data_IF_435978223305
#
_entry.id   IF_435978223305
#
_cell.length_a   1.000
_cell.length_b   1.000
_cell.length_c   1.000
_cell.angle_alpha   90.00
_cell.angle_beta   90.00
_cell.angle_gamma   90.00
#
_symmetry.space_group_name_H-M   'P 1'
#
loop_
_entity.id
_entity.type
_entity.pdbx_description
1 polymer ?
#
# COMPACT_ATOMS: atom_id res chain seq x y z
N UNK A 1 -18.33 13.84 9.71
CA UNK A 1 -18.72 13.62 11.28
C UNK A 1 -17.55 13.95 12.18
N UNK A 2 -17.60 14.55 13.03
CA UNK A 2 -16.08 15.01 13.78
C UNK A 2 -16.61 14.49 15.35
N UNK A 3 -15.74 14.08 16.47
CA UNK A 3 -15.87 14.06 17.67
C UNK A 3 -15.18 14.80 18.51
N UNK A 4 -14.20 16.08 17.63
CA UNK A 4 -13.56 16.70 18.48
C UNK A 4 -14.67 18.42 18.52
N UNK A 5 -14.47 18.84 19.96
CA UNK A 5 -14.97 20.21 20.00
C UNK A 5 -14.42 21.07 19.03
N UNK A 6 -15.19 22.02 18.36
CA UNK A 6 -14.88 22.81 18.06
C UNK A 6 -14.34 24.20 18.42
N UNK A 7 -12.86 24.63 18.57
CA UNK A 7 -12.28 25.69 19.22
C UNK A 7 -12.08 26.50 18.30
N UNK A 8 -12.03 27.78 18.93
CA UNK A 8 -11.11 29.04 18.11
C UNK A 8 -9.83 28.85 17.72
N UNK A 9 -8.86 28.21 18.47
CA UNK A 9 -7.71 27.43 18.02
C UNK A 9 -8.20 26.65 16.89
N UNK A 10 -8.79 25.89 16.98
CA UNK A 10 -8.64 25.01 15.39
C UNK A 10 -9.26 25.56 13.82
N UNK A 11 -10.37 26.34 14.71
CA UNK A 11 -10.94 27.01 13.09
C UNK A 11 -9.49 27.80 12.47
N UNK A 12 -8.93 28.48 13.71
CA UNK A 12 -7.75 29.11 12.82
C UNK A 12 -6.78 28.64 11.79
N UNK A 13 -6.47 27.28 12.32
CA UNK A 13 -5.82 26.17 12.05
C UNK A 13 -6.31 25.86 10.84
N UNK A 14 -7.40 25.42 10.74
CA UNK A 14 -8.29 24.83 9.63
C UNK A 14 -8.54 26.12 8.73
N UNK A 15 -8.96 26.82 8.90
CA UNK A 15 -9.62 27.81 8.07
C UNK A 15 -8.92 28.99 8.03
N UNK A 16 -7.64 29.32 8.37
CA UNK A 16 -7.43 30.99 8.32
C UNK A 16 -6.04 30.71 8.34
N UNK A 17 -4.98 29.44 8.78
CA UNK A 17 -3.82 30.01 8.68
C UNK A 17 -3.74 29.76 7.06
N UNK A 18 -2.22 30.31 6.48
CA UNK A 18 -1.87 30.65 5.51
C UNK A 18 -1.20 29.36 4.75
N UNK A 19 -1.36 28.93 3.64
CA UNK A 19 -0.54 27.77 2.61
C UNK A 19 1.08 27.89 3.08
N UNK A 20 1.65 27.17 2.91
CA UNK A 20 3.00 27.03 2.23
C UNK A 20 3.86 25.79 1.47
N UNK A 21 3.95 26.58 0.56
CA UNK A 21 4.50 25.68 -0.55
C UNK A 21 5.94 25.79 -0.95
N UNK A 22 5.93 24.40 -1.52
CA UNK A 22 7.67 24.52 -1.99
C UNK A 22 8.05 24.82 -3.01
N UNK A 23 8.64 25.53 -3.73
CA UNK A 23 8.78 26.00 -5.52
C UNK A 23 9.65 25.03 -5.97
N UNK A 24 8.58 24.60 -7.03
CA UNK A 24 9.16 23.69 -8.08
C UNK A 24 10.57 23.79 -8.98
N UNK A 25 11.18 25.09 -8.58
CA UNK A 25 12.20 25.15 -9.56
C UNK A 25 13.44 25.46 -8.12
N UNK A 26 13.48 26.33 -7.03
CA UNK A 26 14.30 26.46 -6.05
C UNK A 26 14.70 25.77 -4.75
N UNK A 27 13.06 24.58 -4.23
CA UNK A 27 12.97 24.00 -3.47
C UNK A 27 13.19 24.60 -2.37
N UNK A 28 12.52 26.00 -2.34
CA UNK A 28 12.36 26.74 -1.03
C UNK A 28 10.78 27.02 -0.44
N UNK A 29 10.93 26.93 0.24
CA UNK A 29 9.29 27.11 0.80
C UNK A 29 8.65 28.60 1.05
N UNK A 30 7.47 28.82 0.54
CA UNK A 30 7.36 30.09 0.56
C UNK A 30 5.78 30.26 1.24
N UNK A 31 5.57 31.57 1.60
CA UNK A 31 3.79 31.53 2.21
C UNK A 31 3.21 31.47 0.87
N UNK A 32 2.18 31.09 1.16
CA UNK A 32 1.17 31.07 -0.75
C UNK A 32 -0.26 31.98 0.23
N UNK A 33 -0.56 33.23 -0.41
CA UNK A 33 -1.17 34.32 0.39
C UNK A 33 -2.90 33.57 -0.53
N UNK A 34 -3.65 32.39 0.00
CA UNK A 34 -4.69 31.91 -0.33
C UNK A 34 -5.66 32.83 0.47
N UNK A 35 -7.04 33.52 -0.44
CA UNK A 35 -8.08 33.96 0.51
C UNK A 35 -8.27 32.68 1.73
N UNK A 36 -8.61 33.19 2.72
CA UNK A 36 -9.40 32.30 4.32
C UNK A 36 -10.67 31.73 3.78
N UNK A 37 -10.85 30.54 4.23
CA UNK A 37 -11.18 29.38 3.40
C UNK A 37 -11.41 28.93 2.78
N UNK A 38 -10.76 29.36 2.06
CA UNK A 38 -10.01 28.48 0.41
C UNK A 38 -9.05 27.68 0.71
N UNK A 39 -9.49 26.57 -0.25
CA UNK A 39 -9.08 25.35 -0.20
C UNK A 39 -8.13 24.85 -1.54
N UNK A 40 -6.84 25.14 -1.48
CA UNK A 40 -5.77 24.52 -2.47
C UNK A 40 -6.24 23.64 -3.11
N UNK A 41 -5.97 23.24 -4.31
CA UNK A 41 -5.55 21.85 -4.70
C UNK A 41 -4.26 21.45 -5.06
N UNK A 42 -4.51 20.21 -5.52
CA UNK A 42 -3.17 19.36 -5.77
C UNK A 42 -2.21 19.51 -7.09
N UNK A 43 -3.23 20.61 -7.69
CA UNK A 43 -2.40 21.22 -8.80
C UNK A 43 -1.81 22.17 -8.53
N UNK A 44 -2.16 23.13 -7.64
CA UNK A 44 -1.74 24.33 -7.29
C UNK A 44 -0.50 24.54 -6.58
N UNK A 45 -0.48 23.04 -5.88
CA UNK A 45 0.83 22.90 -4.89
C UNK A 45 1.93 22.28 -6.23
N UNK A 46 1.59 21.58 -7.31
CA UNK A 46 2.69 21.07 -8.40
C UNK A 46 2.95 21.79 -8.92
N UNK A 47 2.02 23.16 -9.57
CA UNK A 47 2.68 24.04 -10.26
C UNK A 47 3.04 25.23 -9.32
N UNK A 48 3.37 25.55 -8.37
CA UNK A 48 3.59 26.59 -7.78
C UNK A 48 5.14 27.14 -8.06
N UNK A 49 5.07 28.03 -8.19
CA UNK A 49 6.95 28.89 -8.68
C UNK A 49 7.10 29.91 -8.01
N UNK A 50 7.92 30.53 -6.95
CA UNK A 50 7.64 31.94 -6.11
C UNK A 50 8.13 32.47 -7.08
N UNK A 51 7.97 33.76 -6.90
CA UNK A 51 8.45 35.23 -7.50
C UNK A 51 9.79 35.14 -7.88
N UNK A 52 10.48 35.09 -6.80
CA UNK A 52 12.46 34.93 -6.89
C UNK A 52 12.52 34.11 -6.34
N UNK A 53 13.51 32.86 -6.70
CA UNK A 53 14.21 32.19 -6.70
C UNK A 53 15.23 32.12 -5.60
N UNK A 54 16.30 33.39 -5.73
CA UNK A 54 16.87 33.98 -5.59
C UNK A 54 17.32 34.47 -3.84
N UNK A 55 16.23 34.98 -3.69
CA UNK A 55 15.73 35.32 -2.04
C UNK A 55 16.09 34.10 -0.99
N UNK A 56 16.23 34.52 0.04
CA UNK A 56 16.64 33.67 0.66
C UNK A 56 15.08 32.83 1.60
N UNK A 57 15.39 31.50 2.05
CA UNK A 57 14.13 30.82 2.50
C UNK A 57 13.99 31.75 3.67
N UNK A 58 12.41 31.19 3.91
CA UNK A 58 11.62 32.08 5.40
C UNK A 58 12.05 31.55 6.54
N UNK A 59 13.40 32.04 7.77
CA UNK A 59 13.06 31.33 9.07
C UNK A 59 12.51 31.09 9.60
N UNK A 60 11.45 31.31 9.58
CA UNK A 60 9.76 30.44 9.99
C UNK A 60 10.02 29.21 9.34
N UNK A 61 10.22 28.85 8.21
CA UNK A 61 10.02 27.71 7.12
C UNK A 61 11.07 27.10 7.61
N UNK A 62 12.17 27.43 7.45
CA UNK A 62 13.38 26.63 8.15
C UNK A 62 13.78 26.27 9.83
N UNK A 63 12.80 27.10 10.84
CA UNK A 63 12.32 26.67 11.38
C UNK A 63 11.81 25.54 12.12
N UNK A 64 10.73 25.68 11.18
CA UNK A 64 9.62 24.02 11.44
C UNK A 64 10.00 23.11 10.62
N UNK A 65 11.36 22.99 10.43
CA UNK A 65 12.28 21.50 9.71
C UNK A 65 12.33 21.16 11.07
N UNK A 66 12.45 21.48 12.07
CA UNK A 66 12.99 20.69 13.82
C UNK A 66 11.90 19.91 13.38
N UNK A 67 13.01 18.67 14.47
CA UNK A 67 11.66 17.49 14.50
C UNK A 67 11.17 17.78 15.79
N UNK A 68 11.71 18.94 17.26
CA UNK A 68 10.85 19.11 18.32
C UNK A 68 9.89 20.32 17.84
N UNK A 69 9.49 20.74 16.80
CA UNK A 69 8.48 22.02 16.44
C UNK A 69 7.52 21.68 16.67
N UNK A 70 6.73 20.71 16.27
CA UNK A 70 5.50 20.34 16.39
C UNK A 70 4.82 20.20 17.53
N UNK A 71 5.74 20.15 19.16
CA UNK A 71 5.43 20.05 19.93
C UNK A 71 5.10 21.80 20.21
N UNK A 72 5.56 22.73 19.63
CA UNK A 72 4.90 24.00 19.78
C UNK A 72 3.28 24.01 19.36
N UNK A 73 2.64 23.58 18.68
CA UNK A 73 1.60 23.38 17.98
C UNK A 73 0.06 23.02 18.95
N UNK A 74 -0.34 24.52 19.19
CA UNK A 74 -1.58 24.46 20.08
C UNK A 74 -2.40 23.22 19.98
N UNK A 75 -2.63 22.79 18.20
CA UNK A 75 -3.82 21.90 17.78
C UNK A 75 -3.13 20.87 16.89
N UNK A 76 -3.39 19.73 16.41
CA UNK A 76 -3.01 18.92 15.55
C UNK A 76 -3.50 19.34 14.29
N UNK A 77 -2.19 19.37 13.05
CA UNK A 77 -2.61 19.82 11.73
C UNK A 77 -3.54 18.21 11.56
N UNK A 78 -4.39 18.79 10.94
CA UNK A 78 -5.56 17.94 9.96
C UNK A 78 -5.20 17.88 8.51
N UNK A 79 -5.30 16.88 7.24
CA UNK A 79 -4.93 16.86 5.91
C UNK A 79 -6.77 17.42 5.75
N UNK A 80 -6.30 18.26 4.63
CA UNK A 80 -7.63 18.65 3.77
C UNK A 80 -7.63 18.05 2.57
N UNK A 81 -8.84 17.88 2.06
CA UNK A 81 -9.27 16.84 0.66
C UNK A 81 -8.37 15.68 0.67
N UNK A 82 -7.94 14.87 1.87
CA UNK A 82 -7.59 13.58 1.68
C UNK A 82 -8.16 12.73 0.58
N UNK A 83 -7.71 12.42 0.12
CA UNK A 83 -7.88 11.00 -0.43
C UNK A 83 -8.18 9.53 -0.09
N UNK A 84 -7.76 9.55 1.41
CA UNK A 84 -8.42 9.14 2.43
C UNK A 84 -9.75 9.03 2.89
N UNK A 85 -10.60 9.26 2.40
CA UNK A 85 -12.09 10.03 2.57
C UNK A 85 -12.71 8.95 1.72
N UNK A 86 -11.87 8.70 0.70
CA UNK A 86 -12.88 7.54 -0.38
C UNK A 86 -13.29 6.57 0.37
N UNK A 87 -12.21 5.97 1.12
CA UNK A 87 -12.56 4.57 2.27
C UNK A 87 -12.69 4.53 3.46
N UNK A 88 -12.50 6.02 4.37
CA UNK A 88 -13.05 6.57 5.40
C UNK A 88 -14.11 7.43 5.99
N UNK A 89 -14.87 7.65 4.87
CA UNK A 89 -15.63 8.96 5.23
C UNK A 89 -17.37 8.18 5.95
N UNK A 90 -17.36 6.92 5.55
CA UNK A 90 -18.75 6.12 5.70
C UNK A 90 -18.30 5.27 7.20
N UNK A 91 -17.51 5.17 8.13
CA UNK A 91 -17.17 4.44 8.75
C UNK A 91 -15.69 5.20 9.61
N UNK A 92 -15.62 5.89 9.28
CA UNK A 92 -14.58 6.68 10.74
C UNK A 92 -15.04 8.16 10.78
N UNK A 93 -14.73 8.31 12.25
CA UNK A 93 -14.70 10.11 12.11
C UNK A 93 -13.68 10.46 11.51
N UNK A 94 -13.53 11.63 10.99
CA UNK A 94 -12.75 12.26 10.12
C UNK A 94 -11.46 12.41 10.70
N UNK A 95 -11.59 13.76 11.73
CA UNK A 95 -10.98 14.25 12.91
C UNK A 95 -9.87 12.86 13.97
N UNK A 96 -10.56 11.69 13.94
CA UNK A 96 -9.48 10.62 14.72
C UNK A 96 -8.93 10.06 13.18
N UNK A 97 -8.69 9.98 12.28
CA UNK A 97 -7.74 9.49 11.17
C UNK A 97 -6.90 10.74 9.92
N UNK A 98 -7.09 11.47 11.13
CA UNK A 98 -5.93 12.81 10.20
C UNK A 98 -6.39 13.72 9.39
N UNK A 99 -8.25 13.71 9.29
CA UNK A 99 -8.54 14.39 8.18
C UNK A 99 -9.45 15.44 8.38
N UNK A 100 -9.31 16.46 8.43
CA UNK A 100 -10.11 17.83 8.27
C UNK A 100 -11.80 17.18 8.33
N UNK A 101 -12.53 17.48 9.28
CA UNK A 101 -13.80 17.56 9.36
C UNK A 101 -14.99 18.84 8.02
N UNK A 102 -14.09 19.55 8.00
CA UNK A 102 -14.60 20.57 7.75
C UNK A 102 -14.64 20.99 6.41
N UNK A 103 -13.37 20.16 6.04
CA UNK A 103 -12.96 20.13 4.16
C UNK A 103 -12.31 18.65 3.71
N UNK A 104 -13.43 18.38 3.92
CA UNK A 104 -13.48 16.92 3.37
C UNK A 104 -14.65 16.61 2.03
N UNK A 105 -14.03 17.72 1.00
CA UNK A 105 -14.99 17.70 -0.05
C UNK A 105 -14.29 16.91 -1.64
N UNK A 106 -13.37 15.32 -1.05
CA UNK A 106 -12.57 14.41 -1.72
C UNK A 106 -14.27 13.58 -2.94
N UNK A 107 -14.49 14.07 -3.56
CA UNK A 107 -15.10 13.37 -4.48
C UNK A 107 -15.09 11.60 -3.89
N UNK A 108 -16.34 11.15 -3.77
CA UNK A 108 -16.44 9.51 -3.43
C UNK A 108 -17.08 9.18 -4.35
N UNK A 109 -17.58 9.19 -5.85
CA UNK A 109 -17.62 8.29 -6.96
C UNK A 109 -16.81 8.28 -7.75
N UNK A 110 -16.05 8.27 -7.75
CA UNK A 110 -14.46 8.46 -8.22
C UNK A 110 -14.45 7.03 -8.63
N UNK A 111 -14.20 6.19 -10.34
CA UNK A 111 -14.07 4.85 -10.31
C UNK A 111 -12.57 4.63 -10.13
N UNK A 112 -12.01 4.05 -9.03
CA UNK A 112 -10.99 3.72 -8.46
C UNK A 112 -10.47 2.10 -9.17
N UNK A 113 -9.61 1.99 -9.88
CA UNK A 113 -9.16 0.66 -10.98
C UNK A 113 -9.06 -0.32 -9.81
N UNK A 114 -8.77 -0.65 -8.52
CA UNK A 114 -8.32 -1.49 -7.77
C UNK A 114 -9.73 -1.70 -6.87
N UNK A 115 -10.64 -0.86 -7.40
CA UNK A 115 -11.67 -1.26 -6.01
C UNK A 115 -12.61 -2.61 -6.12
N UNK A 116 -12.10 -3.22 -7.25
CA UNK A 116 -12.93 -4.71 -7.45
C UNK A 116 -11.42 -5.58 -6.17
N UNK A 117 -10.02 -5.01 -5.71
CA UNK A 117 -9.76 -6.51 -4.92
C UNK A 117 -9.08 -5.44 -3.90
N UNK A 118 -8.90 -4.43 -3.92
CA UNK A 118 -8.19 -3.34 -2.61
C UNK A 118 -8.92 -2.87 -1.53
N UNK A 119 -8.57 -3.00 -0.10
CA UNK A 119 -9.60 -2.34 0.50
C UNK A 119 -8.61 -2.32 1.67
N UNK A 120 -7.84 -1.45 2.07
CA UNK A 120 -6.69 -1.16 2.73
C UNK A 120 -6.70 -1.08 4.34
N UNK A 121 -7.96 -0.48 4.51
CA UNK A 121 -7.97 0.27 5.72
C UNK A 121 -9.59 -0.83 6.70
N UNK A 122 -8.83 -1.64 7.79
CA UNK A 122 -10.23 -2.47 8.60
C UNK A 122 -11.84 -1.59 8.98
N UNK A 123 -12.25 -2.22 8.51
CA UNK A 123 -13.71 -1.83 8.83
C UNK A 123 -14.17 -2.65 10.04
N UNK A 124 -14.70 -1.63 11.29
CA UNK A 124 -15.31 -2.74 12.19
C UNK A 124 -15.73 -3.94 12.60
N UNK A 125 -16.69 -4.43 11.04
CA UNK A 125 -17.21 -5.22 10.94
C UNK A 125 -16.82 -6.53 10.72
N UNK A 126 -15.57 -6.73 9.50
CA UNK A 126 -15.47 -7.43 8.87
C UNK A 126 -13.72 -7.69 9.05
N UNK A 127 -13.65 -8.79 9.20
CA UNK A 127 -12.20 -9.33 9.77
C UNK A 127 -11.14 -9.55 8.35
N UNK A 128 -10.15 -9.00 7.77
CA UNK A 128 -9.64 -9.23 6.30
C UNK A 128 -7.72 -8.70 6.63
N UNK A 129 -7.31 -10.06 5.86
CA UNK A 129 -6.11 -9.71 5.76
C UNK A 129 -5.66 -8.65 5.14
N UNK A 130 -4.41 -8.30 5.71
CA UNK A 130 -3.75 -7.34 4.95
C UNK A 130 -4.44 -5.82 5.26
N UNK A 131 -5.16 -5.73 6.00
CA UNK A 131 -5.71 -4.68 6.68
C UNK A 131 -4.64 -3.70 7.42
N UNK A 132 -4.99 -2.58 7.78
CA UNK A 132 -4.30 -1.55 8.63
C UNK A 132 -5.64 -0.84 9.43
N UNK A 133 -5.69 -0.42 10.62
CA UNK A 133 -6.72 -0.15 11.17
C UNK A 133 -6.05 1.90 10.89
N UNK A 134 -6.75 2.38 10.67
CA UNK A 134 -7.13 4.18 10.26
C UNK A 134 -6.81 4.96 11.26
N UNK A 135 -7.44 4.48 12.48
CA UNK A 135 -7.16 5.51 13.89
C UNK A 135 -6.07 4.67 14.86
N UNK A 136 -5.84 3.73 14.35
CA UNK A 136 -4.12 3.04 15.87
C UNK A 136 -3.07 3.20 15.05
N UNK A 137 -2.21 2.79 15.59
CA UNK A 137 -0.94 2.26 15.20
C UNK A 137 -0.65 0.80 15.46
N UNK A 138 -0.21 0.73 14.53
CA UNK A 138 0.12 -1.11 14.65
C UNK A 138 1.66 -1.14 15.65
N UNK A 139 1.93 -2.40 16.09
CA UNK A 139 3.00 -2.33 16.70
C UNK A 139 4.45 -2.41 15.84
N UNK A 140 4.47 -2.54 15.19
CA UNK A 140 5.88 -1.93 14.67
C UNK A 140 5.59 -0.63 13.95
N UNK A 141 4.76 -0.24 13.97
CA UNK A 141 4.78 1.78 13.67
C UNK A 141 5.19 2.39 15.26
N UNK A 142 4.51 1.40 16.05
CA UNK A 142 4.79 2.48 17.49
C UNK A 142 6.41 1.84 17.83
N UNK A 143 7.01 0.72 17.68
CA UNK A 143 8.81 0.92 17.70
C UNK A 143 9.37 1.81 17.11
N UNK A 144 8.83 1.69 15.42
CA UNK A 144 9.66 2.69 14.48
C UNK A 144 9.70 4.10 14.85
N UNK A 145 8.45 4.42 15.54
CA UNK A 145 7.98 5.69 15.76
C UNK A 145 7.39 5.77 16.93
N UNK A 146 8.30 5.73 17.94
CA UNK A 146 7.95 6.01 18.89
C UNK A 146 7.55 7.38 20.26
N UNK A 147 7.93 8.69 19.40
CA UNK A 147 7.36 10.32 19.07
C UNK A 147 5.59 9.92 18.91
N UNK A 148 5.01 9.36 18.45
CA UNK A 148 3.75 9.30 18.15
C UNK A 148 2.99 8.76 18.63
N UNK A 149 3.43 7.77 19.83
CA UNK A 149 2.81 7.00 20.57
C UNK A 149 1.78 8.08 21.86
N UNK A 150 1.98 9.10 21.87
CA UNK A 150 1.07 9.90 22.65
C UNK A 150 0.47 10.60 21.77
N UNK A 151 0.68 11.06 21.15
CA UNK A 151 -0.43 11.60 19.97
C UNK A 151 -0.19 11.00 18.32
N UNK A 152 -0.77 9.85 18.16
CA UNK A 152 -0.68 9.45 16.73
C UNK A 152 -1.32 10.09 15.36
N UNK A 153 -1.88 11.04 15.97
CA UNK A 153 -3.06 11.98 15.03
C UNK A 153 -2.12 12.11 13.33
N UNK A 154 -1.31 12.64 13.64
CA UNK A 154 -0.62 13.17 12.54
C UNK A 154 -0.10 11.93 11.53
N UNK A 155 0.73 11.03 12.41
CA UNK A 155 1.03 10.03 12.12
C UNK A 155 0.16 9.51 11.27
N UNK A 156 -0.98 8.99 11.48
CA UNK A 156 -2.48 8.08 11.04
C UNK A 156 -2.49 9.25 9.79
N UNK A 157 -2.94 10.69 9.79
CA UNK A 157 -3.37 11.03 8.71
C UNK A 157 -2.08 10.90 7.50
N UNK A 158 -0.77 11.06 7.80
CA UNK A 158 0.10 10.74 6.87
C UNK A 158 0.25 9.23 6.07
N UNK A 159 0.00 8.44 7.49
CA UNK A 159 -0.07 7.21 6.76
C UNK A 159 -0.84 6.39 6.22
N UNK A 160 -2.25 6.77 6.69
CA UNK A 160 -3.47 6.77 5.48
C UNK A 160 -3.68 7.44 4.53
N UNK A 161 -2.92 8.49 4.43
CA UNK A 161 -2.76 9.46 2.49
C UNK A 161 -1.90 8.42 1.95
N UNK A 162 -0.66 7.39 2.00
CA UNK A 162 0.19 7.43 1.48
C UNK A 162 -0.38 5.62 1.38
N UNK A 163 -1.01 5.18 2.19
CA UNK A 163 -1.36 3.88 1.61
C UNK A 163 -2.78 3.39 0.74
N UNK A 164 -3.24 5.13 1.10
CA UNK A 164 -4.46 5.40 0.19
C UNK A 164 -3.83 5.70 -0.94
N UNK A 165 -2.98 6.26 -1.76
CA UNK A 165 -2.48 6.67 -2.76
C UNK A 165 -2.25 5.75 -3.52
N UNK A 166 -1.42 4.96 -3.04
CA UNK A 166 -1.19 3.63 -3.35
C UNK A 166 -2.24 2.78 -3.74
N UNK A 167 -3.11 2.35 -3.46
CA UNK A 167 -4.52 1.11 -3.35
C UNK A 167 -5.23 1.70 -4.03
N UNK A 168 -5.45 3.22 -4.25
CA UNK A 168 -5.84 3.67 -5.50
C UNK A 168 -5.51 3.48 -6.77
N UNK A 169 -3.83 3.27 -6.64
CA UNK A 169 -3.81 2.91 -8.56
C UNK A 169 -1.82 2.11 -8.11
N UNK A 170 -2.57 0.60 -7.99
CA UNK A 170 -1.65 0.06 -7.72
C UNK A 170 -0.37 -0.33 -8.75
N UNK A 171 -0.77 0.34 -10.58
CA UNK A 171 -0.51 -0.21 -11.82
C UNK A 171 1.21 0.75 -11.98
N UNK A 172 1.11 2.00 -11.26
CA UNK A 172 2.34 2.54 -11.54
C UNK A 172 3.28 2.77 -9.68
N UNK A 173 4.64 2.88 -9.95
CA UNK A 173 5.00 3.71 -8.44
C UNK A 173 4.88 5.00 -7.92
N UNK A 174 4.24 4.58 -6.94
CA UNK A 174 3.90 5.73 -6.23
C UNK A 174 4.95 6.14 -5.36
N UNK A 175 5.78 7.78 -6.31
CA UNK A 175 6.69 8.40 -5.90
C UNK A 175 6.39 9.22 -4.54
N UNK A 176 7.37 9.50 -3.99
CA UNK A 176 7.15 10.85 -2.72
C UNK A 176 6.94 12.07 -3.19
N UNK A 177 6.69 12.35 -4.43
CA UNK A 177 6.58 13.69 -4.67
C UNK A 177 4.54 13.62 -4.87
N UNK A 178 4.55 12.38 -5.17
CA UNK A 178 3.48 12.28 -5.72
C UNK A 178 2.17 12.58 -3.79
N UNK A 179 2.80 11.96 -3.32
CA UNK A 179 2.41 11.66 -2.35
C UNK A 179 2.56 13.02 -1.31
N UNK A 180 3.56 13.96 -1.47
CA UNK A 180 4.08 15.30 -0.71
C UNK A 180 2.82 16.37 -1.82
N UNK A 181 2.29 15.92 -2.89
CA UNK A 181 1.10 17.16 -3.16
C UNK A 181 0.40 17.10 -3.12
N UNK A 182 -0.22 15.55 -2.33
CA UNK A 182 -1.48 15.22 -1.34
C UNK A 182 -1.34 15.78 -0.30
N UNK A 183 -0.26 16.24 0.66
CA UNK A 183 -0.23 16.57 1.93
C UNK A 183 -1.08 17.95 1.54
N UNK A 184 -1.86 18.15 2.47
CA UNK A 184 -2.84 19.83 1.86
C UNK A 184 -3.10 19.86 3.40
N UNK A 185 -2.62 20.61 3.98
CA UNK A 185 -2.88 21.55 5.25
C UNK A 185 -2.18 23.12 5.51
N UNK A 186 -2.78 23.31 6.04
CA UNK A 186 -2.80 25.35 6.44
C UNK A 186 -1.84 25.57 7.81
N UNK A 187 -0.58 26.34 7.46
CA UNK A 187 0.27 26.44 8.23
C UNK A 187 1.60 26.23 7.94
N UNK A 188 2.36 26.64 9.08
CA UNK A 188 4.05 25.60 9.02
C UNK A 188 4.24 24.46 9.34
N UNK A 189 3.12 23.63 9.73
CA UNK A 189 2.77 22.39 10.10
C UNK A 189 2.89 21.70 8.96
N UNK A 190 2.46 22.08 7.64
CA UNK A 190 2.95 21.49 6.12
C UNK A 190 4.33 20.93 6.24
N UNK A 191 5.40 21.85 6.57
CA UNK A 191 6.53 22.19 5.94
C UNK A 191 7.56 20.40 7.15
N UNK A 192 7.17 20.66 8.18
CA UNK A 192 7.15 19.63 9.12
C UNK A 192 6.78 18.18 8.92
N UNK A 193 5.47 18.30 8.43
CA UNK A 193 4.43 17.22 7.72
C UNK A 193 5.27 16.53 6.64
N UNK A 194 5.67 17.18 5.49
CA UNK A 194 6.48 16.88 4.45
C UNK A 194 7.99 15.85 5.06
N UNK A 195 8.70 16.31 6.02
CA UNK A 195 9.38 15.24 6.45
C UNK A 195 9.39 14.48 7.36
N UNK A 196 7.92 14.39 8.04
CA UNK A 196 8.06 13.37 8.43
C UNK A 196 7.37 12.09 7.35
N UNK A 197 6.64 12.36 6.64
CA UNK A 197 5.76 11.92 5.47
C UNK A 197 7.01 11.17 4.63
N UNK A 198 8.67 11.85 4.61
CA UNK A 198 9.38 11.19 3.91
C UNK A 198 9.81 9.84 4.80
N UNK A 199 10.00 10.40 6.02
CA UNK A 199 10.40 8.86 6.92
C UNK A 199 9.17 7.92 6.99
N UNK A 200 8.02 8.10 7.01
CA UNK A 200 6.99 7.20 7.20
C UNK A 200 7.03 6.36 5.25
N UNK A 201 7.07 7.01 4.60
CA UNK A 201 7.01 6.78 2.96
C UNK A 201 8.41 5.71 2.94
N UNK A 202 9.10 6.19 3.37
CA UNK A 202 10.42 4.77 3.59
C UNK A 202 9.61 3.66 4.07
N UNK A 203 9.86 3.98 5.08
CA UNK A 203 9.46 2.94 6.20
C UNK A 203 7.95 2.22 5.71
N UNK A 204 6.96 2.34 4.91
CA UNK A 204 5.76 1.67 4.06
C UNK A 204 6.45 0.88 3.02
N UNK A 205 7.39 1.61 2.51
CA UNK A 205 8.28 0.70 1.40
C UNK A 205 9.02 -0.39 1.81
N UNK A 206 9.63 0.15 2.72
CA UNK A 206 10.48 -1.05 3.59
C UNK A 206 9.72 -2.59 4.18
N UNK A 207 8.40 -1.79 4.64
CA UNK A 207 7.78 -3.13 4.91
C UNK A 207 6.69 -3.67 3.50
N UNK A 208 6.96 -3.38 2.66
CA UNK A 208 6.33 -3.58 1.57
C UNK A 208 4.71 -3.66 1.65
N UNK A 209 4.46 -2.74 2.20
CA UNK A 209 2.82 -2.22 2.38
C UNK A 209 2.44 -1.41 1.03
N UNK A 210 3.49 -0.74 0.51
CA UNK A 210 3.23 0.41 -1.22
C UNK A 210 3.90 -0.19 -2.19
N UNK A 211 4.19 -0.13 -2.70
CA UNK A 211 4.79 -0.23 -4.14
C UNK A 211 5.22 -1.53 -4.61
N UNK A 212 4.48 -2.67 -4.18
CA UNK A 212 4.65 -3.87 -3.99
C UNK A 212 4.09 -4.53 -5.54
N UNK A 213 4.38 -6.32 -5.91
CA UNK A 213 3.77 -6.59 -6.84
C UNK A 213 5.12 -6.02 -7.71
N UNK A 214 4.55 -6.15 -9.32
CA UNK A 214 5.12 -6.60 -10.74
C UNK A 214 6.00 -5.10 -11.15
N UNK A 215 5.43 -3.67 -10.48
CA UNK A 215 6.02 -2.26 -10.94
C UNK A 215 6.66 -2.34 -11.10
N UNK A 216 7.00 -1.27 -12.49
CA UNK A 216 8.47 -1.06 -12.81
C UNK A 216 8.84 0.38 -11.82
N UNK A 217 10.11 -0.28 -10.53
CA UNK A 217 10.55 0.58 -9.93
C UNK A 217 11.84 0.96 -10.56
N UNK A 218 11.53 2.85 -10.54
CA UNK A 218 12.88 3.66 -11.01
C UNK A 218 14.11 2.84 -11.01
N UNK A 219 15.01 2.77 -11.74
CA UNK A 219 16.46 2.78 -11.35
C UNK A 219 16.86 3.39 -10.08
N UNK A 220 17.47 3.15 -9.38
CA UNK A 220 18.25 4.15 -8.68
C UNK A 220 19.33 4.52 -9.28
N UNK A 221 19.22 5.56 -10.44
CA UNK A 221 20.47 6.39 -11.04
C UNK A 221 20.47 7.27 -10.13
N UNK A 222 21.56 7.14 -9.03
CA UNK A 222 22.43 7.63 -8.41
C UNK A 222 22.03 8.85 -7.20
N UNK A 223 20.78 8.98 -6.94
CA UNK A 223 19.89 9.97 -6.22
C UNK A 223 19.41 9.17 -4.85
N UNK A 224 19.62 7.96 -4.31
CA UNK A 224 19.37 7.29 -3.28
C UNK A 224 20.85 6.55 -2.37
N UNK A 225 21.98 7.19 -3.03
CA UNK A 225 23.09 7.23 -3.18
C UNK A 225 23.35 8.39 -1.80
N UNK A 226 22.87 9.54 -1.67
CA UNK A 226 23.14 10.13 -0.17
C UNK A 226 22.63 9.87 1.11
N UNK A 227 21.79 9.20 1.66
CA UNK A 227 21.26 8.65 2.46
C UNK A 227 21.67 7.38 3.08
N UNK A 228 21.97 6.92 2.39
CA UNK A 228 22.54 5.11 2.28
C UNK A 228 24.17 5.48 2.11
N UNK A 229 24.72 6.72 1.27
CA UNK A 229 26.16 6.32 1.63
C UNK A 229 27.04 7.20 3.12
N UNK A 230 25.83 7.47 3.88
CA UNK A 230 26.35 8.08 5.14
C UNK A 230 25.66 6.71 6.06
N UNK A 231 25.60 5.70 5.74
CA UNK A 231 25.44 4.54 6.65
C UNK A 231 26.14 3.18 5.72
N UNK A 232 27.30 3.05 5.49
CA UNK A 232 27.94 1.87 4.55
C UNK A 232 27.71 1.74 2.85
N UNK A 233 28.07 0.61 2.77
CA UNK A 233 28.00 0.55 0.88
C UNK A 233 26.53 -0.67 0.88
N UNK A 234 26.01 -0.30 0.35
CA UNK A 234 25.13 -1.15 -0.38
C UNK A 234 25.18 -2.42 -0.19
N UNK A 235 24.11 -3.31 0.69
CA UNK A 235 24.76 -4.82 0.59
C UNK A 235 24.64 -5.40 -0.03
N UNK A 236 25.90 -6.47 -0.20
CA UNK A 236 25.96 -7.36 -1.19
C UNK A 236 24.90 -8.75 -0.58
N UNK A 237 23.76 -8.90 -1.01
CA UNK A 237 23.25 -10.19 -0.20
C UNK A 237 22.71 -11.01 -1.63
N UNK A 238 22.93 -12.30 -0.90
CA UNK A 238 22.97 -13.64 -1.54
C UNK A 238 22.29 -14.37 -1.07
N UNK A 239 20.69 -14.76 -1.85
CA UNK A 239 19.60 -15.59 -1.59
C UNK A 239 19.69 -16.88 -1.96
N UNK A 240 19.64 -18.33 -1.35
CA UNK A 240 19.53 -18.89 -1.65
C UNK A 240 17.88 -19.30 -2.06
N UNK A 241 17.60 -20.03 -3.17
CA UNK A 241 16.59 -20.72 -3.46
C UNK A 241 15.52 -19.42 -4.24
N UNK A 242 15.30 -20.18 -6.02
CA UNK A 242 14.45 -18.97 -6.32
C UNK A 242 13.00 -19.33 -6.65
N UNK A 243 12.34 -19.80 -5.15
CA UNK A 243 11.08 -19.65 -5.39
C UNK A 243 10.15 -18.50 -4.70
N UNK A 244 8.96 -18.56 -4.65
CA UNK A 244 8.06 -17.37 -4.60
C UNK A 244 8.97 -16.12 -3.53
N UNK A 245 9.12 -17.05 -2.63
CA UNK A 245 10.26 -15.93 -1.33
C UNK A 245 11.46 -15.98 -1.48
N UNK A 246 12.22 -16.15 -2.20
CA UNK A 246 13.59 -15.57 -2.42
C UNK A 246 13.26 -14.46 -3.83
N UNK A 247 12.25 -15.02 -4.70
CA UNK A 247 12.27 -13.85 -6.06
C UNK A 247 11.52 -12.30 -5.72
N UNK A 248 10.64 -13.07 -4.41
CA UNK A 248 9.82 -11.94 -3.62
C UNK A 248 11.14 -10.78 -3.03
N UNK A 249 11.58 -11.73 -2.11
CA UNK A 249 12.64 -11.04 -1.30
C UNK A 249 13.54 -10.16 -2.35
N UNK A 250 14.70 -11.04 -3.51
CA UNK A 250 15.73 -10.49 -4.45
C UNK A 250 14.53 -9.03 -5.02
N UNK A 251 13.39 -9.02 -5.09
CA UNK A 251 12.96 -8.11 -5.83
C UNK A 251 12.79 -6.77 -4.99
N UNK A 252 12.50 -7.11 -4.23
CA UNK A 252 12.25 -5.72 -3.03
C UNK A 252 13.80 -5.11 -2.45
N UNK A 253 14.68 -6.36 -2.49
CA UNK A 253 16.01 -5.70 -1.81
C UNK A 253 16.16 -5.14 -2.89
N UNK A 254 16.13 -5.08 -4.24
CA UNK A 254 16.86 -4.99 -5.58
C UNK A 254 16.35 -3.32 -5.72
N UNK A 255 15.01 -3.43 -5.14
CA UNK A 255 14.53 -1.74 -5.40
C UNK A 255 14.27 -1.10 -4.20
N UNK A 256 15.30 -1.75 -2.81
CA UNK A 256 15.91 -0.99 -1.93
C UNK A 256 17.06 -0.14 -2.66
N UNK A 257 17.88 -0.98 -3.47
CA UNK A 257 19.04 -0.61 -3.98
C UNK A 257 20.30 -1.36 -3.44
N UNK A 258 19.96 -2.53 -2.98
CA UNK A 258 20.24 -3.88 -2.85
C UNK A 258 21.75 -4.72 -4.09
N UNK A 259 22.54 -4.70 -4.45
CA UNK A 259 22.91 -5.71 -5.19
C UNK A 259 22.75 -7.32 -4.38
N UNK A 260 21.92 -7.89 -5.62
CA UNK A 260 21.38 -9.41 -5.16
C UNK A 260 21.73 -10.48 -6.30
N UNK A 261 22.05 -11.23 -5.77
CA UNK A 261 22.84 -12.46 -5.92
C UNK A 261 21.52 -13.87 -6.01
N UNK A 262 21.18 -14.67 -6.60
CA UNK A 262 20.41 -15.45 -6.39
C UNK A 262 21.61 -16.96 -6.43
N UNK A 263 21.10 -18.15 -5.68
CA UNK A 263 21.58 -19.20 -6.49
C UNK A 263 20.19 -20.17 -6.24
N UNK A 264 19.84 -21.04 -7.14
CA UNK A 264 19.03 -21.94 -7.38
C UNK A 264 19.81 -23.18 -7.31
N UNK A 265 19.31 -24.38 -7.01
CA UNK A 265 19.43 -25.89 -7.03
C UNK A 265 19.19 -26.59 -8.15
N UNK A 266 18.10 -26.07 -8.61
CA UNK A 266 17.40 -26.65 -10.07
C UNK A 266 17.98 -25.51 -11.07
N UNK A 267 17.49 -26.00 -12.56
CA UNK A 267 17.70 -25.57 -13.87
C UNK A 267 16.85 -24.83 -13.62
N UNK A 268 15.69 -24.84 -13.23
CA UNK A 268 14.07 -23.85 -13.12
C UNK A 268 13.82 -23.21 -11.97
N UNK A 269 13.22 -21.85 -12.06
CA UNK A 269 12.69 -21.02 -11.38
C UNK A 269 10.84 -21.57 -10.89
N UNK A 270 10.95 -20.64 -9.95
CA UNK A 270 9.54 -21.01 -9.03
C UNK A 270 9.57 -21.99 -8.31
N UNK A 271 10.64 -22.73 -8.01
CA UNK A 271 10.90 -23.85 -6.48
C UNK A 271 9.07 -24.54 -7.06
N UNK A 272 8.13 -24.46 -5.96
CA UNK A 272 7.09 -25.06 -5.69
C UNK A 272 5.67 -24.84 -6.87
N UNK A 273 6.14 -23.78 -7.13
CA UNK A 273 5.25 -22.98 -8.67
C UNK A 273 5.18 -23.43 -9.79
N UNK A 274 5.69 -25.01 -10.11
CA UNK A 274 5.97 -25.43 -11.15
C UNK A 274 4.70 -25.83 -11.99
N UNK A 275 4.71 -25.07 -12.84
CA UNK A 275 3.86 -25.23 -14.33
C UNK A 275 4.17 -26.21 -15.35
N UNK A 276 3.56 -27.31 -15.54
CA UNK A 276 4.61 -28.07 -16.61
C UNK A 276 3.53 -28.07 -17.84
N UNK A 277 4.02 -26.91 -18.84
CA UNK A 277 3.90 -27.52 -20.16
C UNK A 277 3.93 -28.82 -20.72
N UNK A 278 3.03 -29.57 -21.43
CA UNK A 278 3.33 -30.71 -21.27
C UNK A 278 3.95 -31.18 -23.07
N UNK A 279 5.17 -31.43 -22.92
CA UNK A 279 5.85 -31.91 -24.11
C UNK A 279 6.52 -33.36 -23.92
N UNK A 280 6.30 -34.10 -24.98
CA UNK A 280 6.71 -35.37 -25.44
C UNK A 280 7.74 -34.89 -25.98
N UNK A 281 8.85 -35.60 -26.60
CA UNK A 281 9.84 -35.18 -27.23
C UNK A 281 11.29 -34.64 -26.70
N UNK A 282 12.38 -35.05 -26.76
CA UNK A 282 13.72 -34.50 -26.59
C UNK A 282 14.33 -33.68 -28.11
N UNK A 283 15.10 -32.92 -28.32
CA UNK A 283 16.28 -32.62 -28.98
C UNK A 283 16.52 -31.44 -29.33
N UNK A 284 17.84 -30.58 -28.99
CA UNK A 284 18.51 -29.78 -29.09
C UNK A 284 17.56 -28.25 -29.05
N UNK A 285 17.98 -27.44 -28.12
CA UNK A 285 18.47 -26.58 -27.69
C UNK A 285 18.40 -24.78 -28.45
N UNK A 286 17.54 -23.99 -27.91
CA UNK A 286 17.97 -22.47 -27.52
C UNK A 286 17.37 -21.85 -26.17
N UNK A 287 18.72 -21.18 -25.74
CA UNK A 287 18.43 -20.42 -24.59
C UNK A 287 17.72 -19.33 -24.66
N UNK A 288 16.35 -19.30 -25.07
CA UNK A 288 15.78 -17.47 -24.85
C UNK A 288 14.37 -17.74 -24.69
N UNK A 289 13.70 -18.53 -24.53
CA UNK A 289 12.24 -18.70 -24.72
C UNK A 289 11.34 -19.28 -23.36
N UNK A 290 12.63 -19.10 -21.96
CA UNK A 290 12.23 -19.72 -20.77
C UNK A 290 11.20 -19.54 -19.64
N UNK A 291 10.14 -19.19 -20.35
CA UNK A 291 8.58 -18.73 -19.55
C UNK A 291 7.20 -19.18 -20.19
N UNK A 292 7.78 -19.17 -21.30
CA UNK A 292 6.51 -19.59 -22.35
C UNK A 292 6.96 -20.10 -23.56
N UNK A 293 7.61 -21.50 -23.16
CA UNK A 293 7.75 -22.34 -24.86
C UNK A 293 7.33 -23.95 -24.23
N UNK A 294 6.02 -24.15 -24.25
CA UNK A 294 5.78 -25.64 -25.27
C UNK A 294 4.57 -25.79 -25.39
N UNK A 295 3.86 -26.70 -26.09
CA UNK A 295 2.58 -27.23 -25.69
C UNK A 295 1.24 -26.62 -25.77
N UNK A 296 1.30 -25.59 -26.81
CA UNK A 296 -0.64 -25.17 -27.19
C UNK A 296 -1.69 -26.10 -27.54
N UNK A 297 -1.22 -28.12 -27.36
CA UNK A 297 -1.89 -28.63 -27.68
C UNK A 297 -3.66 -28.86 -27.10
N UNK A 298 -3.87 -28.73 -25.74
CA UNK A 298 -5.00 -28.12 -24.62
C UNK A 298 -5.23 -26.68 -25.07
N UNK A 299 -4.36 -26.13 -25.05
CA UNK A 299 -4.72 -24.54 -25.04
C UNK A 299 -4.73 -24.08 -23.51
N UNK A 300 -4.54 -24.45 -22.44
CA UNK A 300 -4.59 -24.53 -20.66
C UNK A 300 -3.76 -24.98 -20.14
N UNK A 301 -3.08 -23.91 -19.39
CA UNK A 301 -1.77 -24.33 -18.41
C UNK A 301 -2.87 -24.87 -17.29
N UNK A 302 -1.96 -25.75 -16.98
CA UNK A 302 -1.89 -26.64 -15.85
C UNK A 302 -1.14 -26.70 -14.81
N UNK A 303 -0.78 -26.38 -13.70
CA UNK A 303 -0.44 -26.11 -12.41
C UNK A 303 -0.09 -27.85 -12.29
N UNK A 304 1.12 -27.78 -11.93
CA UNK A 304 1.62 -29.06 -10.69
C UNK A 304 2.20 -29.18 -9.52
N UNK A 305 1.88 -27.70 -9.13
CA UNK A 305 2.13 -27.34 -7.71
C UNK A 305 0.95 -26.42 -7.41
N UNK A 306 1.07 -25.12 -7.03
CA UNK A 306 0.22 -24.00 -6.33
C UNK A 306 -0.54 -23.64 -7.64
N UNK A 307 -1.83 -23.74 -7.33
CA UNK A 307 -2.53 -22.73 -8.63
C UNK A 307 -3.62 -22.21 -8.37
N UNK A 308 -4.41 -21.82 -6.79
CA UNK A 308 -5.27 -21.87 -6.29
C UNK A 308 -4.75 -20.43 -5.61
N UNK A 309 -5.91 -19.56 -5.09
CA UNK A 309 -5.23 -18.00 -4.59
C UNK A 309 -6.73 -18.05 -4.01
N UNK A 310 -6.14 -18.26 -2.27
CA UNK A 310 -7.50 -18.21 -1.34
C UNK A 310 -7.16 -16.85 -0.73
N UNK A 311 -8.73 -16.51 -1.14
CA UNK A 311 -8.84 -14.25 -0.19
C UNK A 311 -7.70 -13.96 -1.38
N UNK A 312 -9.36 -12.95 -2.02
CA UNK A 312 -8.80 -12.29 -3.20
C UNK A 312 -8.51 -10.96 -2.67
N UNK A 313 -9.45 -10.03 -1.70
CA UNK A 313 -9.15 -8.57 -1.17
C UNK A 313 -8.16 -8.64 -0.91
N UNK A 314 -7.10 -7.47 -0.44
CA UNK A 314 -5.81 -7.07 -0.49
C UNK A 314 -4.56 -8.45 -0.47
N UNK A 315 -4.85 -9.17 -1.92
CA UNK A 315 -4.38 -10.79 -1.72
C UNK A 315 -2.65 -10.06 -2.71
N UNK A 316 -1.62 -10.56 -2.29
CA UNK A 316 -0.32 -9.43 -3.43
C UNK A 316 -0.21 -10.31 -4.80
N UNK A 317 -0.81 -11.50 -4.61
CA UNK A 317 -1.11 -12.17 -5.98
C UNK A 317 -2.41 -11.63 -6.65
N UNK A 318 -3.20 -11.25 -6.67
CA UNK A 318 -4.40 -10.83 -7.25
C UNK A 318 -3.75 -9.48 -7.61
N UNK A 319 -3.42 -8.56 -6.73
CA UNK A 319 -2.35 -7.51 -7.20
C UNK A 319 -1.56 -7.97 -8.43
N UNK A 320 -0.67 -8.52 -8.44
CA UNK A 320 0.30 -9.18 -9.52
C UNK A 320 -0.77 -9.67 -10.46
N UNK A 321 -1.13 -10.09 -10.68
CA UNK A 321 -2.58 -10.68 -11.48
C UNK A 321 -3.02 -9.33 -12.43
N UNK A 322 -3.31 -8.46 -11.84
CA UNK A 322 -4.19 -7.47 -12.26
C UNK A 322 -2.55 -6.34 -12.70
N UNK A 323 -1.72 -6.32 -12.33
CA UNK A 323 -0.23 -5.60 -12.81
C UNK A 323 0.45 -6.05 -14.02
N UNK A 324 0.08 -7.55 -14.13
CA UNK A 324 0.27 -8.68 -15.44
C UNK A 324 -1.00 -8.19 -16.44
N UNK A 325 -1.69 -8.33 -16.29
CA UNK A 325 -3.02 -8.31 -17.02
C UNK A 325 -3.67 -9.85 -17.08
N UNK A 326 -3.44 -10.48 -16.39
CA UNK A 326 -3.38 -12.03 -16.25
C UNK A 326 -4.73 -12.14 -15.48
N UNK A 327 -5.82 -12.93 -16.25
CA UNK A 327 -6.87 -13.39 -15.62
C UNK A 327 -6.95 -14.50 -14.64
N UNK A 328 -8.07 -14.39 -13.91
CA UNK A 328 -8.33 -15.62 -12.84
C UNK A 328 -9.50 -16.10 -12.66
N UNK A 329 -9.86 -16.66 -12.25
CA UNK A 329 -11.38 -17.64 -12.48
C UNK A 329 -11.50 -17.79 -10.91
N UNK A 330 -12.73 -17.03 -10.36
CA UNK A 330 -13.49 -17.27 -9.19
C UNK A 330 -14.09 -18.56 -8.95
N UNK A 331 -13.57 -19.93 -7.74
CA UNK A 331 -14.01 -20.13 -7.78
C UNK A 331 -15.62 -20.31 -7.81
N UNK A 332 -16.73 -21.12 -7.88
CA UNK A 332 -17.91 -21.19 -7.55
C UNK A 332 -18.34 -22.13 -6.47
N UNK A 333 -19.38 -22.28 -5.77
CA UNK A 333 -19.57 -22.47 -4.44
C UNK A 333 -20.09 -23.96 -4.68
N UNK A 334 -20.49 -24.25 -6.31
CA UNK A 334 -21.46 -25.54 -6.23
C UNK A 334 -20.23 -26.54 -6.85
N UNK A 335 -20.07 -27.33 -5.75
CA UNK A 335 -19.17 -28.57 -5.90
C UNK A 335 -19.89 -30.25 -6.32
N UNK A 336 -20.01 -30.70 -7.12
CA UNK A 336 -21.02 -31.81 -7.02
C UNK A 336 -20.36 -33.09 -6.43
N UNK A 337 -20.86 -33.79 -5.63
CA UNK A 337 -20.67 -34.84 -5.19
C UNK A 337 -20.46 -36.05 -6.15
N UNK A 338 -20.01 -36.81 -6.25
CA UNK A 338 -20.22 -38.05 -7.01
C UNK A 338 -19.98 -39.50 -6.53
N UNK A 339 -20.65 -40.42 -6.68
CA UNK A 339 -20.29 -42.02 -5.65
C UNK A 339 -19.70 -42.78 -6.74
N UNK A 340 -18.45 -43.27 -6.16
CA UNK A 340 -17.58 -43.90 -6.97
C UNK A 340 -18.18 -45.46 -7.70
N UNK A 341 -18.99 -46.08 -6.61
CA UNK A 341 -19.62 -46.88 -7.17
C UNK A 341 -20.67 -47.08 -8.64
N UNK A 342 -21.36 -46.05 -8.28
CA UNK A 342 -22.71 -46.07 -9.25
C UNK A 342 -22.31 -44.29 -10.30
N UNK A 343 -21.34 -43.79 -9.97
CA UNK A 343 -21.19 -43.00 -10.62
C UNK A 343 -22.18 -41.71 -11.05
N UNK A 344 -23.22 -41.39 -9.88
CA UNK A 344 -23.94 -40.63 -9.74
C UNK A 344 -23.88 -39.49 -9.39
N UNK A 345 -24.39 -38.92 -9.37
CA UNK A 345 -24.08 -37.06 -8.73
C UNK A 345 -25.44 -37.30 -7.28
N UNK A 346 -24.79 -37.61 -6.25
CA UNK A 346 -25.37 -37.51 -5.08
C UNK A 346 -26.69 -36.22 -4.84
N UNK A 347 -27.94 -36.66 -4.33
CA UNK A 347 -28.82 -35.51 -4.10
C UNK A 347 -28.10 -34.67 -3.55
N UNK A 348 -28.60 -33.32 -3.64
CA UNK A 348 -28.02 -32.07 -3.32
C UNK A 348 -29.09 -31.96 -1.65
N UNK A 349 -30.02 -32.73 -0.93
CA UNK A 349 -30.54 -32.79 -0.27
C UNK A 349 -29.86 -33.72 0.94
N UNK A 350 -28.86 -34.95 0.48
CA UNK A 350 -28.51 -35.66 1.27
C UNK A 350 -26.96 -35.04 1.50
N UNK A 351 -26.21 -33.98 0.40
CA UNK A 351 -25.26 -33.39 0.81
C UNK A 351 -25.12 -32.30 1.52
N UNK A 352 -26.65 -31.27 1.84
CA UNK A 352 -26.36 -30.30 2.06
C UNK A 352 -27.52 -31.04 3.87
N UNK A 353 -28.15 -31.76 3.63
CA UNK A 353 -28.77 -32.01 5.13
C UNK A 353 -28.15 -33.28 5.94
N UNK A 354 -27.31 -32.92 6.64
CA UNK A 354 -27.23 -33.32 7.92
C UNK A 354 -26.15 -34.86 8.64
N UNK A 355 -25.16 -35.15 7.62
CA UNK A 355 -23.92 -35.83 8.36
C UNK A 355 -22.74 -35.72 7.77
N UNK A 356 -22.40 -35.07 6.70
CA UNK A 356 -20.71 -35.08 6.35
C UNK A 356 -20.39 -33.36 7.12
N UNK A 357 -20.77 -32.54 5.55
CA UNK A 357 -20.36 -31.44 6.00
C UNK A 357 -20.22 -30.58 7.63
N UNK A 358 -21.49 -30.72 8.03
CA UNK A 358 -21.97 -30.11 9.03
C UNK A 358 -21.43 -31.40 10.63
N UNK A 359 -21.28 -32.62 10.56
CA UNK A 359 -20.90 -32.99 11.74
C UNK A 359 -18.83 -32.60 11.44
N UNK A 360 -18.42 -32.93 10.23
CA UNK A 360 -17.31 -32.42 9.57
C UNK A 360 -16.85 -31.51 10.18
N UNK A 361 -17.97 -30.39 10.40
CA UNK A 361 -17.27 -28.63 10.72
C UNK A 361 -17.56 -28.89 12.31
N UNK A 362 -18.52 -30.03 12.75
CA UNK A 362 -18.39 -29.84 14.20
C UNK A 362 -17.62 -30.36 15.26
N UNK A 363 -17.29 -31.52 14.39
CA UNK A 363 -15.81 -32.41 15.08
C UNK A 363 -14.70 -31.66 15.00
N UNK A 364 -14.80 -31.04 13.72
CA UNK A 364 -13.19 -30.28 13.81
C UNK A 364 -13.37 -29.07 14.44
N UNK A 365 -14.95 -28.09 14.53
CA UNK A 365 -14.67 -27.07 15.92
C UNK A 365 -14.58 -27.52 17.68
N UNK A 366 -14.90 -28.99 17.29
CA UNK A 366 -15.01 -29.36 18.97
C UNK A 366 -13.56 -29.92 18.97
N UNK A 367 -12.69 -30.15 17.83
CA UNK A 367 -11.03 -30.74 18.20
C UNK A 367 -9.99 -29.98 18.16
N UNK A 368 -10.73 -28.60 17.65
CA UNK A 368 -9.72 -26.68 17.69
C UNK A 368 -9.88 -26.44 18.86
N UNK A 369 -10.77 -26.89 19.97
CA UNK A 369 -11.19 -26.27 21.34
C UNK A 369 -10.44 -27.35 22.50
N UNK A 370 -10.08 -28.34 21.92
CA UNK A 370 -9.20 -29.30 22.55
C UNK A 370 -7.51 -29.37 22.78
N UNK A 371 -7.36 -28.45 21.91
CA UNK A 371 -5.88 -28.40 21.55
C UNK A 371 -5.32 -26.73 22.13
#
# INVERSE_FOLDING_TARGET
MSRCFPTPRFFVQDQLLPYWLECSKCHKFRKYDSEPMKVISTSDIEKFVCSDCDLPEDRLATDARHPNWILSAAVAPLLHNSPSIYYLRDHYYLDEVGVSPAVANFPTDITVPSSSFMAPFHIPEEPMAFCVRPDVMEYDEMKRFPQYSAEPIIYLGLRNLVITLWNMNPFEYLSFDRCKNHVISRGLCRVWQIQELKKIYDYLNVKSIVNIGLINVPTPVETRTKFLNSLQRSPNVLIIGAGISGLAAARQLRALGSKVTILEAKDVLGGRMQARFHRFDRVLGVFLNFILQDDLKLGIPVGCGAQLITGMMNNPIVVMCHQANIAYRPLHRECAMMDSGTGKVLDHKVCAMNLISTIFSNFFRVAMFLM
#
